data_IF_392535872582
#
_entry.id   IF_392535872582
#
_cell.length_a   1.000
_cell.length_b   1.000
_cell.length_c   1.000
_cell.angle_alpha   90.00
_cell.angle_beta   90.00
_cell.angle_gamma   90.00
#
_symmetry.space_group_name_H-M   'P 1'
#
loop_
_entity.id
_entity.type
_entity.pdbx_description
1 polymer ?
#
# COMPACT_ATOMS: atom_id res chain seq x y z
N UNK A 1 -44.48 -27.23 32.67
CA UNK A 1 -43.62 -27.44 33.08
C UNK A 1 -42.57 -28.34 32.48
N UNK A 2 -41.39 -27.65 31.90
CA UNK A 2 -40.11 -28.00 31.20
C UNK A 2 -40.55 -28.71 30.11
N UNK A 3 -39.86 -28.39 28.68
CA UNK A 3 -39.63 -29.10 27.70
C UNK A 3 -37.73 -29.01 27.75
N UNK A 4 -36.99 -29.92 27.21
CA UNK A 4 -36.15 -29.88 26.14
C UNK A 4 -34.84 -30.15 26.34
N UNK A 5 -34.05 -31.21 27.10
CA UNK A 5 -32.37 -30.96 26.89
C UNK A 5 -31.68 -31.19 25.53
N UNK A 6 -31.76 -30.19 24.78
CA UNK A 6 -30.30 -29.92 24.57
C UNK A 6 -29.72 -30.63 23.78
N UNK A 7 -30.62 -30.87 22.52
CA UNK A 7 -29.77 -31.08 21.24
C UNK A 7 -28.47 -30.41 21.16
N UNK A 8 -27.15 -31.44 21.64
CA UNK A 8 -26.10 -31.06 21.56
C UNK A 8 -25.18 -30.54 19.89
N UNK A 9 -25.28 -29.73 19.87
CA UNK A 9 -24.43 -28.75 19.14
C UNK A 9 -23.51 -29.44 18.30
N UNK A 10 -24.16 -29.68 16.67
CA UNK A 10 -23.95 -30.12 15.71
C UNK A 10 -22.87 -29.40 14.87
N UNK A 11 -21.61 -30.12 15.15
CA UNK A 11 -20.57 -30.08 14.52
C UNK A 11 -20.11 -28.86 13.76
N UNK A 12 -19.71 -27.56 14.40
CA UNK A 12 -19.25 -26.17 13.36
C UNK A 12 -17.88 -26.90 12.74
N UNK A 13 -18.23 -27.28 11.21
CA UNK A 13 -17.01 -27.42 10.65
C UNK A 13 -15.95 -26.61 10.78
N UNK A 14 -14.22 -27.13 10.84
CA UNK A 14 -14.13 -26.37 11.41
C UNK A 14 -13.65 -25.19 10.01
N UNK A 15 -13.79 -23.83 9.95
CA UNK A 15 -13.83 -23.40 8.47
C UNK A 15 -12.61 -22.91 8.57
N UNK A 16 -11.62 -23.91 7.46
CA UNK A 16 -10.32 -23.46 7.24
C UNK A 16 -9.88 -22.13 6.31
N UNK A 17 -9.44 -21.09 7.97
CA UNK A 17 -9.28 -19.61 7.92
C UNK A 17 -7.89 -19.44 6.97
N UNK A 18 -8.08 -18.30 6.16
CA UNK A 18 -6.56 -18.44 5.17
C UNK A 18 -6.19 -17.06 5.74
N UNK A 19 -4.91 -16.63 5.87
CA UNK A 19 -4.06 -15.46 5.85
C UNK A 19 -4.53 -14.56 5.05
N UNK A 20 -5.36 -13.29 6.00
CA UNK A 20 -5.65 -12.49 4.41
C UNK A 20 -4.85 -11.35 3.87
N UNK A 21 -3.36 -11.62 4.49
CA UNK A 21 -2.48 -11.10 3.57
C UNK A 21 -1.65 -12.20 2.55
N UNK A 22 -1.37 -13.20 2.74
CA UNK A 22 -0.15 -14.31 2.11
C UNK A 22 -1.17 -15.64 1.79
N UNK A 23 -2.62 -16.10 2.28
CA UNK A 23 -3.56 -16.85 1.96
C UNK A 23 -2.68 -18.24 2.53
N UNK A 24 -2.12 -18.35 3.30
CA UNK A 24 -1.37 -19.26 4.10
C UNK A 24 -2.66 -20.12 4.87
N UNK A 25 -3.17 -20.94 4.92
CA UNK A 25 -3.92 -21.86 6.10
C UNK A 25 -3.75 -21.55 7.60
N UNK A 26 -4.80 -21.07 8.34
CA UNK A 26 -4.29 -20.84 9.71
C UNK A 26 -4.63 -21.66 10.66
N UNK A 27 -3.72 -21.98 11.73
CA UNK A 27 -3.73 -23.21 12.51
C UNK A 27 -5.22 -23.21 13.00
N UNK A 28 -5.59 -24.43 13.45
CA UNK A 28 -7.21 -24.36 13.47
C UNK A 28 -7.37 -23.94 15.24
N UNK A 29 -7.47 -23.20 15.73
CA UNK A 29 -7.71 -23.22 17.30
C UNK A 29 -8.73 -23.52 17.93
N UNK A 30 -9.10 -24.02 19.03
CA UNK A 30 -10.28 -24.13 19.54
C UNK A 30 -10.50 -22.54 19.38
N UNK A 31 -12.28 -22.52 19.26
CA UNK A 31 -13.35 -21.61 19.31
C UNK A 31 -13.50 -20.41 20.53
N UNK A 32 -12.43 -20.40 21.45
CA UNK A 32 -12.67 -19.31 22.77
C UNK A 32 -11.81 -18.63 22.43
N UNK A 33 -12.29 -16.99 21.57
CA UNK A 33 -11.72 -16.04 21.00
C UNK A 33 -11.37 -15.28 19.62
N UNK A 34 -11.24 -14.37 19.62
CA UNK A 34 -11.24 -13.72 18.43
C UNK A 34 -10.73 -14.29 17.00
N UNK A 35 -11.15 -14.69 15.95
CA UNK A 35 -10.46 -15.51 15.28
C UNK A 35 -9.30 -14.90 14.73
N UNK A 36 -8.02 -15.20 14.65
CA UNK A 36 -6.85 -15.04 14.00
C UNK A 36 -7.00 -14.66 12.32
N UNK A 37 -6.78 -13.52 11.69
CA UNK A 37 -6.97 -13.10 10.72
C UNK A 37 -5.67 -13.30 9.83
N UNK A 38 -4.38 -13.30 10.45
CA UNK A 38 -3.44 -13.08 9.89
C UNK A 38 -2.38 -14.48 11.09
N UNK A 39 -1.72 -15.67 9.87
CA UNK A 39 -0.57 -16.93 10.18
C UNK A 39 0.58 -16.10 11.03
N UNK A 40 0.94 -15.10 10.98
CA UNK A 40 2.10 -14.44 12.23
C UNK A 40 2.00 -13.01 12.29
N UNK A 41 2.89 -12.52 13.46
CA UNK A 41 3.23 -11.26 13.47
C UNK A 41 3.76 -10.91 12.19
N UNK A 42 4.68 -10.52 11.28
CA UNK A 42 5.19 -10.33 10.42
C UNK A 42 4.18 -10.04 8.56
N UNK A 43 2.98 -11.12 9.14
CA UNK A 43 1.61 -11.08 8.21
C UNK A 43 1.08 -9.51 8.85
N UNK A 44 0.58 -9.53 10.23
CA UNK A 44 0.08 -8.07 10.90
C UNK A 44 0.67 -7.14 10.42
N UNK A 45 1.82 -6.82 11.06
CA UNK A 45 2.47 -5.59 10.49
C UNK A 45 2.84 -4.89 9.15
N UNK A 46 2.72 -6.06 8.51
CA UNK A 46 3.17 -5.90 6.89
C UNK A 46 1.51 -5.19 6.49
N UNK A 47 -0.10 -5.98 6.97
CA UNK A 47 -1.25 -5.61 6.82
C UNK A 47 -1.37 -4.15 7.26
N UNK A 48 -0.78 -3.99 8.52
CA UNK A 48 -1.08 -2.56 9.21
C UNK A 48 -0.10 -1.34 8.41
N UNK A 49 1.27 -1.70 8.02
CA UNK A 49 2.09 -0.05 7.09
C UNK A 49 1.22 -0.03 5.77
N UNK A 50 0.60 -1.20 5.46
CA UNK A 50 -0.18 -0.98 3.99
C UNK A 50 -1.02 -0.50 4.29
N UNK A 51 -2.15 -0.28 5.19
CA UNK A 51 -3.03 0.44 5.98
C UNK A 51 -2.45 1.57 6.11
N UNK A 52 -1.85 2.06 7.01
CA UNK A 52 -0.87 3.41 6.78
C UNK A 52 -0.52 4.22 5.31
N UNK A 53 -0.04 3.30 4.39
CA UNK A 53 -0.01 3.71 3.36
C UNK A 53 -0.84 4.18 2.43
N UNK A 54 -2.08 3.29 2.42
CA UNK A 54 -3.05 3.70 1.67
C UNK A 54 -4.08 4.90 2.33
N UNK A 55 -4.18 5.41 0.85
CA UNK A 55 -4.70 6.85 1.00
C UNK A 55 -6.32 6.39 1.59
N UNK A 56 -7.10 7.70 2.39
CA UNK A 56 -8.21 6.97 3.03
C UNK A 56 -9.25 6.55 2.49
N UNK A 57 -9.89 5.26 2.08
CA UNK A 57 -10.56 5.31 1.95
C UNK A 57 -11.96 5.66 1.55
N UNK A 58 -12.86 6.25 0.77
CA UNK A 58 -13.69 7.16 0.58
C UNK A 58 -15.16 6.17 1.61
N UNK A 59 -15.68 6.47 2.17
CA UNK A 59 -16.46 6.21 3.11
C UNK A 59 -17.59 4.85 2.25
N UNK A 60 -17.45 3.89 2.77
CA UNK A 60 -17.89 2.57 1.98
C UNK A 60 -19.41 3.26 2.08
N UNK A 61 -20.30 3.10 1.56
CA UNK A 61 -22.00 3.05 1.30
C UNK A 61 -21.78 1.88 2.41
N UNK A 62 -23.11 2.40 3.55
CA UNK A 62 -23.25 1.35 4.45
C UNK A 62 -24.31 0.54 3.77
N UNK A 63 -23.76 -0.77 3.90
CA UNK A 63 -24.45 -1.95 3.43
C UNK A 63 -25.60 -2.10 4.61
N UNK A 64 -27.21 -2.15 4.10
CA UNK A 64 -27.82 -2.17 4.65
C UNK A 64 -27.74 -3.65 5.36
N UNK A 65 -27.60 -4.16 6.54
CA UNK A 65 -27.73 -5.16 7.53
C UNK A 65 -29.37 -4.96 7.95
N UNK A 66 -30.53 -5.93 6.97
CA UNK A 66 -31.92 -5.72 7.87
C UNK A 66 -32.36 -7.16 6.63
N UNK A 67 -32.81 -8.24 6.43
CA UNK A 67 -33.60 -8.91 6.18
C UNK A 67 -34.83 -8.55 6.83
N UNK A 68 -35.80 -7.26 5.77
CA UNK A 68 -37.20 -7.80 5.89
C UNK A 68 -37.49 -7.56 4.44
N UNK A 69 -38.00 -8.29 3.96
CA UNK A 69 -38.61 -8.96 2.80
C UNK A 69 -40.07 -7.89 2.23
N UNK A 70 -39.37 -6.17 2.01
CA UNK A 70 -39.97 -5.60 1.23
C UNK A 70 -39.91 -5.94 -0.16
N UNK A 71 -40.58 -6.23 -1.18
CA UNK A 71 -40.20 -6.18 -2.78
C UNK A 71 -40.16 -4.94 -3.15
N UNK A 72 -38.97 -4.78 -3.31
CA UNK A 72 -38.37 -3.54 -3.98
C UNK A 72 -38.57 -3.54 -5.44
N UNK A 73 -39.67 -2.82 -5.83
CA UNK A 73 -39.83 -2.17 -6.73
C UNK A 73 -38.86 -2.09 -8.26
N UNK A 74 -38.02 -2.54 -8.10
CA UNK A 74 -36.90 -2.69 -9.30
C UNK A 74 -37.35 -1.65 -10.08
N UNK A 75 -37.62 -0.12 -10.27
CA UNK A 75 -37.80 -0.23 -11.95
C UNK A 75 -37.06 -0.29 -13.51
N UNK A 76 -37.94 -0.71 -14.36
CA UNK A 76 -36.94 -0.83 -15.51
C UNK A 76 -35.89 -0.09 -15.92
N UNK A 77 -34.75 -0.67 -15.77
CA UNK A 77 -33.77 0.23 -16.12
C UNK A 77 -34.34 0.75 -17.61
N UNK A 78 -33.89 2.27 -17.00
CA UNK A 78 -34.56 3.76 -18.15
C UNK A 78 -32.93 2.91 -19.12
N UNK A 79 -32.62 2.75 -19.56
CA UNK A 79 -31.87 3.63 -20.97
C UNK A 79 -31.06 4.31 -20.72
N UNK A 80 -29.66 4.92 -20.17
CA UNK A 80 -29.52 6.30 -19.96
C UNK A 80 -29.78 6.94 -21.45
N UNK A 81 -30.33 8.48 -20.82
CA UNK A 81 -30.78 9.31 -22.14
C UNK A 81 -29.42 9.92 -22.18
N UNK A 82 -29.45 10.11 -23.69
CA UNK A 82 -28.55 10.49 -24.64
C UNK A 82 -27.79 11.87 -23.86
N UNK A 83 -28.27 12.56 -23.30
CA UNK A 83 -28.29 13.49 -22.16
C UNK A 83 -27.43 13.21 -21.04
N UNK A 84 -27.68 11.94 -20.28
CA UNK A 84 -26.92 11.54 -19.35
C UNK A 84 -25.49 10.93 -19.53
N UNK A 85 -25.20 10.59 -20.82
CA UNK A 85 -23.76 10.29 -21.39
C UNK A 85 -23.56 11.21 -21.88
N UNK A 86 -23.83 12.38 -22.18
CA UNK A 86 -23.18 13.62 -22.83
C UNK A 86 -22.62 13.99 -21.77
N UNK A 87 -23.24 14.33 -20.41
CA UNK A 87 -23.16 14.72 -19.04
C UNK A 87 -21.54 14.17 -18.73
N UNK A 88 -21.63 13.08 -18.90
CA UNK A 88 -20.90 11.57 -18.39
C UNK A 88 -19.39 12.01 -18.86
N UNK A 89 -19.63 12.14 -20.38
CA UNK A 89 -18.68 12.38 -21.58
C UNK A 89 -18.23 13.70 -20.89
N UNK A 90 -18.58 14.56 -20.69
CA UNK A 90 -18.21 16.03 -20.42
C UNK A 90 -17.79 16.03 -19.20
N UNK A 91 -18.02 15.21 -17.83
CA UNK A 91 -17.34 15.12 -16.16
C UNK A 91 -16.17 14.52 -16.85
N UNK A 92 -16.22 13.31 -17.85
CA UNK A 92 -15.20 12.52 -17.54
C UNK A 92 -13.64 13.43 -18.59
N UNK A 93 -14.09 14.17 -19.53
CA UNK A 93 -12.88 15.08 -20.56
C UNK A 93 -12.24 16.34 -19.27
N UNK A 94 -13.70 16.94 -18.35
CA UNK A 94 -13.04 17.54 -17.56
C UNK A 94 -11.77 17.35 -16.03
N UNK A 95 -12.46 16.09 -15.88
CA UNK A 95 -11.38 15.24 -15.22
C UNK A 95 -10.18 14.84 -15.71
N UNK A 96 -10.07 14.45 -16.78
CA UNK A 96 -8.53 14.10 -17.56
C UNK A 96 -7.82 15.11 -17.95
N UNK A 97 -8.99 16.25 -17.59
CA UNK A 97 -7.78 17.59 -18.13
C UNK A 97 -7.09 17.94 -16.94
N UNK A 98 -7.89 18.21 -15.96
CA UNK A 98 -7.74 18.22 -14.38
C UNK A 98 -6.44 17.61 -14.25
N UNK A 99 -6.67 15.97 -14.13
CA UNK A 99 -5.14 15.12 -14.25
C UNK A 99 -4.01 15.47 -14.82
N UNK A 100 -4.74 16.03 -16.23
CA UNK A 100 -3.00 16.13 -16.95
C UNK A 100 -2.55 17.62 -16.38
N UNK A 101 -3.73 18.69 -15.91
CA UNK A 101 -2.80 19.56 -15.04
C UNK A 101 -1.84 19.68 -13.94
N UNK A 102 -2.83 18.66 -12.86
CA UNK A 102 -1.65 18.46 -11.95
C UNK A 102 -0.76 17.29 -11.85
N UNK A 103 -0.96 16.66 -12.98
CA UNK A 103 1.14 15.68 -13.01
C UNK A 103 1.63 16.83 -13.00
N UNK A 104 2.60 16.61 -11.91
CA UNK A 104 4.18 17.45 -12.03
C UNK A 104 4.52 17.05 -13.60
N UNK A 105 4.58 18.10 -14.35
CA UNK A 105 5.21 18.12 -15.61
C UNK A 105 6.84 18.31 -15.12
N UNK A 106 7.16 17.39 -14.08
CA UNK A 106 9.07 17.46 -14.48
C UNK A 106 9.22 16.83 -15.57
N UNK A 107 9.67 18.27 -16.94
CA UNK A 107 10.12 17.83 -17.31
C UNK A 107 11.75 16.90 -17.63
N UNK A 108 11.10 15.99 -18.37
CA UNK A 108 11.88 14.48 -18.26
C UNK A 108 13.60 15.12 -18.27
N UNK A 109 13.67 16.26 -18.94
CA UNK A 109 15.25 16.66 -18.85
C UNK A 109 15.87 17.13 -17.60
N UNK A 110 14.39 18.05 -16.80
CA UNK A 110 14.97 18.68 -15.98
C UNK A 110 15.29 17.73 -14.46
N UNK A 111 14.39 16.82 -14.93
CA UNK A 111 14.76 15.67 -13.84
C UNK A 111 16.15 14.51 -14.34
N UNK A 112 16.47 14.55 -15.08
CA UNK A 112 17.99 14.15 -15.66
C UNK A 112 18.90 14.91 -15.45
N UNK A 113 19.16 16.10 -15.68
CA UNK A 113 19.79 17.37 -14.91
C UNK A 113 19.98 17.35 -13.53
N UNK A 114 18.71 17.06 -12.86
CA UNK A 114 18.83 16.95 -11.50
C UNK A 114 19.75 15.38 -10.84
N UNK A 115 19.62 14.57 -12.02
CA UNK A 115 20.23 13.35 -11.25
C UNK A 115 21.61 13.16 -11.91
N UNK A 116 21.89 13.92 -12.90
CA UNK A 116 23.34 13.93 -13.65
C UNK A 116 23.63 15.04 -12.08
N UNK A 117 23.47 15.94 -11.92
CA UNK A 117 24.07 16.66 -11.08
C UNK A 117 24.13 16.31 -9.21
N UNK A 118 23.37 15.45 -8.87
CA UNK A 118 23.26 14.29 -7.97
C UNK A 118 24.56 13.26 -7.86
N UNK A 119 25.02 13.04 -9.09
CA UNK A 119 25.56 11.73 -9.11
C UNK A 119 27.18 12.29 -9.25
N UNK A 120 27.18 13.74 -9.84
CA UNK A 120 28.44 14.79 -9.74
C UNK A 120 28.95 14.86 -8.34
N UNK A 121 27.82 14.92 -7.44
CA UNK A 121 28.26 15.39 -5.97
C UNK A 121 28.85 14.13 -5.33
N UNK A 122 27.60 12.63 -5.37
CA UNK A 122 28.64 11.58 -5.32
C UNK A 122 30.20 11.09 -5.33
N UNK A 123 29.95 11.45 -6.40
CA UNK A 123 31.13 11.07 -7.20
C UNK A 123 32.58 11.89 -6.47
N UNK A 124 32.46 13.64 -6.20
CA UNK A 124 32.78 13.95 -5.02
C UNK A 124 33.21 13.88 -3.91
N UNK A 125 32.33 13.43 -2.90
CA UNK A 125 32.10 13.07 -1.80
C UNK A 125 33.29 11.54 -1.76
N UNK A 126 33.06 10.61 -2.83
CA UNK A 126 33.49 9.53 -3.18
C UNK A 126 35.13 9.70 -2.91
N UNK A 127 35.35 10.62 -3.99
CA UNK A 127 36.71 11.15 -4.00
C UNK A 127 37.31 11.55 -2.78
N UNK A 128 36.79 12.56 -2.09
CA UNK A 128 37.38 13.13 -0.36
C UNK A 128 37.04 11.82 0.54
N UNK A 129 36.06 11.11 0.27
CA UNK A 129 36.57 9.97 0.90
C UNK A 129 37.65 9.15 0.73
N UNK A 130 38.10 8.28 -0.48
CA UNK A 130 39.61 7.88 -0.88
C UNK A 130 40.59 8.87 -0.61
N UNK A 131 40.69 9.97 -1.10
CA UNK A 131 41.55 10.78 -0.68
C UNK A 131 42.00 10.97 0.92
N UNK A 132 41.17 10.90 1.89
CA UNK A 132 41.16 10.50 3.46
C UNK A 132 41.86 9.55 3.37
N UNK A 133 40.97 8.39 3.31
CA UNK A 133 41.50 6.93 3.28
C UNK A 133 43.06 6.27 3.04
N UNK A 134 43.25 7.04 1.75
CA UNK A 134 44.60 6.79 1.28
C UNK A 134 45.67 7.81 1.52
N UNK A 135 45.66 9.29 1.90
CA UNK A 135 46.21 10.25 2.07
C UNK A 135 46.75 9.88 3.40
N UNK A 136 45.91 9.00 4.73
CA UNK A 136 46.75 8.69 5.79
C UNK A 136 47.50 7.58 5.73
N UNK A 137 47.63 7.05 4.39
CA UNK A 137 49.10 6.31 4.16
C UNK A 137 49.82 6.80 3.48
N UNK A 138 50.10 7.69 3.13
CA UNK A 138 51.70 8.22 2.80
C UNK A 138 52.36 8.67 3.88
N UNK A 139 53.74 7.56 3.64
CA UNK A 139 54.99 7.58 4.29
C UNK A 139 55.21 9.38 4.68
N UNK A 140 55.54 9.95 5.46
CA UNK A 140 56.62 11.11 5.80
C UNK A 140 57.96 10.46 5.05
N UNK A 141 58.24 11.12 3.79
CA UNK A 141 59.58 11.00 3.37
C UNK A 141 60.19 11.89 4.01
N UNK A 142 60.80 11.28 5.11
CA UNK A 142 62.37 11.95 5.41
C UNK A 142 62.94 12.45 4.28
N UNK A 143 62.85 13.39 4.34
CA UNK A 143 64.00 14.33 3.29
C UNK A 143 65.12 15.12 4.15
N UNK A 144 65.72 14.66 4.63
CA UNK A 144 67.00 15.36 5.69
C UNK A 144 68.08 15.53 4.66
N UNK A 145 68.02 17.00 5.21
CA UNK A 145 69.37 17.75 4.35
C UNK A 145 70.66 17.29 4.07
N UNK A 146 71.64 17.28 3.35
CA UNK A 146 72.80 17.60 3.61
C UNK A 146 73.14 19.03 3.19
N UNK A 147 74.10 19.87 4.12
CA UNK A 147 74.68 20.80 4.80
C UNK A 147 76.08 19.95 3.88
N UNK A 148 76.88 21.58 2.73
CA UNK A 148 77.82 21.62 3.19
C UNK A 148 78.32 22.54 3.83
#
# INVERSE_FOLDING_TARGET
MTPGTADRGAGQRPVRRVCELCGAPLPVGPATGRPRAFCGEVCRQTAHRRRLCAPPAAPRPAAPTGFAAERRFVPPLREPSEESVAELARSVREHAHDLVRRLPSADDEEALRRVAKLREQLDGLTAAVIGRACGDRQPRRELREPRP
#
